data_IF_368023698390
#
_entry.id   IF_368023698390
#
_cell.length_a   1.000
_cell.length_b   1.000
_cell.length_c   1.000
_cell.angle_alpha   90.00
_cell.angle_beta   90.00
_cell.angle_gamma   90.00
#
_symmetry.space_group_name_H-M   'P 1'
#
loop_
_entity.id
_entity.type
_entity.pdbx_description
1 polymer ?
#
# COMPACT_ATOMS: atom_id res chain seq x y z
N UNK A 1 -4.20 12.37 4.40
CA UNK A 1 -3.15 12.08 3.96
C UNK A 1 -2.09 13.32 5.08
N UNK A 2 -0.80 12.50 5.74
CA UNK A 2 0.44 13.14 5.97
C UNK A 2 0.62 14.06 4.86
N UNK A 3 0.52 15.58 5.23
CA UNK A 3 1.55 15.98 4.49
C UNK A 3 3.08 16.18 4.23
N UNK A 4 3.62 15.79 5.12
CA UNK A 4 5.02 15.51 5.61
C UNK A 4 5.74 13.99 5.89
N UNK A 5 6.68 13.55 5.57
CA UNK A 5 6.80 11.99 5.95
C UNK A 5 7.97 12.25 5.20
N UNK A 6 8.80 12.31 6.58
CA UNK A 6 10.52 12.45 7.06
C UNK A 6 11.16 13.74 6.47
N UNK A 7 10.34 15.05 6.87
CA UNK A 7 10.52 16.11 6.19
C UNK A 7 10.23 16.22 4.69
N UNK A 8 9.89 15.22 4.11
CA UNK A 8 9.07 15.20 2.44
C UNK A 8 7.47 15.81 2.12
N UNK A 9 7.69 16.55 1.82
CA UNK A 9 6.39 17.02 1.13
C UNK A 9 5.31 15.49 0.00
N UNK A 10 4.60 15.65 0.59
CA UNK A 10 3.44 14.74 -0.55
C UNK A 10 3.38 15.08 -1.86
N UNK A 11 3.88 14.57 -3.04
CA UNK A 11 3.78 14.51 -4.70
C UNK A 11 2.30 14.21 -5.03
N UNK A 12 1.54 13.72 -4.28
CA UNK A 12 0.32 12.78 -4.81
C UNK A 12 0.10 11.54 -5.16
N UNK A 13 -0.84 10.71 -5.76
CA UNK A 13 -0.68 9.40 -6.28
C UNK A 13 0.11 9.27 -7.26
N UNK A 14 0.92 7.78 -6.95
CA UNK A 14 1.52 7.22 -8.10
C UNK A 14 0.76 6.56 -9.37
N UNK A 15 1.27 6.77 -10.73
CA UNK A 15 0.71 6.26 -11.56
C UNK A 15 0.37 5.14 -12.03
N UNK A 16 1.27 4.39 -11.19
CA UNK A 16 1.53 2.78 -11.24
C UNK A 16 -0.24 2.24 -10.28
N UNK A 17 -1.19 2.10 -11.13
CA UNK A 17 -2.63 1.44 -10.60
C UNK A 17 -2.61 0.21 -11.06
N UNK A 18 -2.97 -0.75 -9.90
CA UNK A 18 -2.68 -2.43 -10.22
C UNK A 18 -4.31 -2.55 -9.23
N UNK A 19 -4.92 -3.68 -10.42
CA UNK A 19 -6.06 -4.24 -10.13
C UNK A 19 -6.02 -5.44 -9.63
N UNK A 20 -6.68 -5.86 -8.60
CA UNK A 20 -7.06 -7.15 -8.05
C UNK A 20 -8.25 -7.91 -7.70
N UNK A 21 -8.43 -9.10 -7.92
CA UNK A 21 -9.76 -9.98 -8.40
C UNK A 21 -9.51 -10.63 -7.16
N UNK A 22 -10.00 -10.83 -6.18
CA UNK A 22 -9.96 -12.00 -5.12
C UNK A 22 -11.36 -12.46 -4.73
N UNK A 23 -11.26 -14.16 -5.14
CA UNK A 23 -12.34 -15.04 -5.46
C UNK A 23 -12.08 -15.76 -4.06
N UNK A 24 -13.74 -17.04 -4.10
CA UNK A 24 -13.68 -17.49 -2.74
C UNK A 24 -12.47 -18.71 -2.65
N UNK A 25 -11.94 -18.27 -1.41
CA UNK A 25 -10.57 -19.22 -1.61
C UNK A 25 -9.33 -18.80 -1.88
N UNK A 26 -9.52 -17.02 -2.38
CA UNK A 26 -7.63 -16.56 -2.38
C UNK A 26 -7.52 -15.39 -1.02
N UNK A 27 -6.29 -15.45 -0.70
CA UNK A 27 -5.95 -14.38 0.46
C UNK A 27 -4.90 -14.12 0.08
N UNK A 28 -4.01 -13.33 0.83
CA UNK A 28 -2.83 -12.72 0.41
C UNK A 28 -1.90 -12.44 2.01
N UNK A 29 -0.56 -13.43 1.85
CA UNK A 29 0.02 -13.79 2.94
C UNK A 29 0.43 -12.27 3.56
N UNK A 30 0.69 -12.11 4.80
CA UNK A 30 1.76 -11.33 5.23
C UNK A 30 2.84 -10.88 4.76
N UNK A 31 2.87 -9.30 5.05
CA UNK A 31 4.10 -8.97 3.90
C UNK A 31 4.38 -7.81 4.18
N UNK A 32 5.73 -7.27 3.85
CA UNK A 32 5.80 -5.76 3.92
C UNK A 32 5.90 -4.96 2.86
N UNK A 33 5.14 -3.51 2.39
CA UNK A 33 5.07 -3.18 1.32
C UNK A 33 6.14 -2.05 1.23
N UNK A 34 7.01 -2.73 0.34
CA UNK A 34 8.35 -1.89 -0.50
C UNK A 34 8.08 -0.30 -0.70
N UNK A 35 9.03 0.67 -0.48
CA UNK A 35 8.68 1.57 -1.37
C UNK A 35 8.87 1.67 -2.88
N UNK A 36 8.06 2.11 -3.42
CA UNK A 36 8.15 2.31 -4.99
C UNK A 36 8.87 3.51 -5.99
N UNK A 37 9.50 3.97 -6.67
CA UNK A 37 10.00 5.06 -7.17
C UNK A 37 8.66 5.75 -7.76
N UNK A 38 8.94 7.01 -8.32
CA UNK A 38 7.95 7.92 -8.89
C UNK A 38 7.44 7.05 -10.16
N UNK A 39 5.89 6.75 -10.91
CA UNK A 39 5.88 6.19 -12.34
C UNK A 39 5.26 7.59 -12.98
N UNK A 40 5.46 7.60 -14.35
CA UNK A 40 4.87 8.13 -15.13
C UNK A 40 4.32 7.34 -16.40
N UNK A 41 3.25 7.76 -16.89
CA UNK A 41 2.75 7.64 -18.16
C UNK A 41 3.97 8.10 -19.75
N UNK A 42 4.43 7.93 -20.26
CA UNK A 42 4.84 8.41 -20.96
C UNK A 42 5.22 8.26 -22.45
N UNK A 43 4.45 8.48 -23.34
CA UNK A 43 4.23 8.04 -24.84
C UNK A 43 3.87 6.76 -24.88
N UNK A 44 2.48 6.88 -23.84
CA UNK A 44 1.69 5.56 -23.58
C UNK A 44 1.97 4.31 -22.88
N UNK A 45 3.61 4.52 -22.71
CA UNK A 45 3.62 3.39 -21.72
C UNK A 45 4.37 3.73 -20.05
N UNK A 46 3.95 2.65 -18.82
CA UNK A 46 4.33 3.21 -17.90
C UNK A 46 5.54 3.30 -18.09
N UNK A 47 6.65 3.95 -17.25
CA UNK A 47 7.93 4.33 -16.92
C UNK A 47 8.20 4.13 -15.63
N UNK A 48 8.73 3.15 -14.66
CA UNK A 48 8.79 2.82 -13.38
C UNK A 48 9.55 3.82 -12.49
N UNK A 49 10.22 4.48 -13.16
CA UNK A 49 11.11 5.96 -12.11
C UNK A 49 11.03 6.74 -13.15
N UNK A 50 9.84 7.66 -13.33
CA UNK A 50 10.20 8.77 -13.72
C UNK A 50 10.73 9.81 -13.82
N UNK A 51 11.20 10.02 -12.61
CA UNK A 51 11.62 11.32 -11.94
C UNK A 51 12.69 11.73 -11.58
N UNK A 52 13.13 10.15 -10.79
CA UNK A 52 14.27 10.40 -9.64
C UNK A 52 14.26 11.02 -8.45
N UNK A 53 13.82 11.73 -8.20
CA UNK A 53 13.63 12.51 -6.81
C UNK A 53 12.52 12.15 -5.84
N UNK A 54 11.93 11.16 -6.48
CA UNK A 54 10.13 10.74 -4.78
C UNK A 54 10.17 9.07 -5.22
N UNK A 55 9.98 8.96 -4.05
CA UNK A 55 9.47 7.41 -3.60
C UNK A 55 8.01 7.58 -3.27
N UNK A 56 7.52 6.53 -2.91
CA UNK A 56 6.17 6.00 -2.46
C UNK A 56 6.61 5.80 -0.96
N UNK A 57 6.00 5.97 0.14
CA UNK A 57 5.71 6.15 1.53
C UNK A 57 4.67 5.39 2.08
N UNK A 58 3.23 5.60 1.25
CA UNK A 58 1.97 4.83 1.87
C UNK A 58 1.03 4.26 0.57
N UNK A 59 0.52 3.01 0.98
CA UNK A 59 -0.28 2.34 0.36
C UNK A 59 -1.68 3.25 0.09
N UNK A 60 -2.16 2.95 -0.89
CA UNK A 60 -3.57 3.25 -1.09
C UNK A 60 -4.25 1.67 -1.09
N UNK A 61 -5.46 1.45 -0.66
CA UNK A 61 -5.95 0.17 -1.34
C UNK A 61 -8.04 1.14 -1.55
N UNK A 62 -8.24 1.40 -2.96
CA UNK A 62 -9.67 1.32 -3.15
C UNK A 62 -10.16 0.22 -2.73
N UNK A 63 -11.39 0.35 -2.69
CA UNK A 63 -13.13 -0.51 -2.49
C UNK A 63 -13.35 -0.46 -3.64
N UNK A 64 -13.70 -1.41 -4.38
CA UNK A 64 -14.57 -1.52 -5.66
C UNK A 64 -16.09 -2.21 -5.45
N UNK A 65 -15.76 -3.32 -4.73
CA UNK A 65 -16.94 -4.30 -4.04
C UNK A 65 -17.43 -4.38 -2.80
N UNK A 66 -18.34 -4.79 -2.56
CA UNK A 66 -19.02 -4.74 -1.22
C UNK A 66 -19.83 -5.80 -1.03
N UNK A 67 -20.29 -7.10 -2.43
CA UNK A 67 -20.94 -7.85 -2.16
C UNK A 67 -20.22 -9.33 -1.48
N UNK A 68 -19.29 -9.19 -0.76
CA UNK A 68 -18.35 -10.28 -0.48
C UNK A 68 -18.63 -10.66 1.34
N UNK A 69 -18.04 -11.67 1.54
CA UNK A 69 -17.42 -12.12 2.55
C UNK A 69 -16.36 -12.83 3.56
N UNK A 70 -15.74 -11.94 4.52
CA UNK A 70 -14.37 -12.24 4.33
C UNK A 70 -13.42 -11.51 3.82
N UNK A 71 -12.63 -11.79 3.16
CA UNK A 71 -11.49 -10.53 2.85
C UNK A 71 -10.98 -9.82 3.30
N UNK A 72 -11.07 -8.85 4.60
CA UNK A 72 -10.53 -8.00 5.11
C UNK A 72 -9.13 -7.77 4.87
N UNK A 73 -8.42 -6.40 5.11
CA UNK A 73 -7.30 -6.04 5.40
C UNK A 73 -6.77 -6.54 6.96
N UNK A 74 -5.74 -7.14 7.07
CA UNK A 74 -5.46 -7.01 8.78
C UNK A 74 -4.38 -6.92 8.77
N UNK A 75 -3.66 -6.30 9.85
CA UNK A 75 -2.60 -5.52 10.72
C UNK A 75 -1.95 -6.46 11.12
N UNK A 76 -0.56 -6.54 11.52
CA UNK A 76 0.21 -7.49 13.06
C UNK A 76 0.45 -5.98 13.57
N UNK A 77 0.31 -5.74 14.54
CA UNK A 77 0.87 -4.79 15.58
C UNK A 77 2.40 -5.70 15.72
N UNK A 78 2.49 -6.57 16.58
CA UNK A 78 3.22 -7.03 17.25
C UNK A 78 3.86 -7.95 16.38
N UNK A 79 3.71 -8.31 15.04
CA UNK A 79 4.32 -9.25 14.45
C UNK A 79 3.34 -10.10 13.90
N UNK A 80 4.06 -11.15 12.69
CA UNK A 80 3.11 -12.00 12.77
C UNK A 80 2.29 -13.12 12.93
N UNK A 81 3.04 -13.27 14.84
CA UNK A 81 2.84 -14.10 16.02
C UNK A 81 1.87 -13.20 16.99
N UNK A 82 1.14 -11.93 16.13
CA UNK A 82 0.61 -11.36 17.70
C UNK A 82 -0.97 -11.00 16.98
N UNK A 83 -1.40 -10.80 17.84
CA UNK A 83 -3.07 -10.68 17.71
C UNK A 83 -3.52 -9.61 16.27
N UNK A 84 -4.05 -10.14 14.97
CA UNK A 84 -4.05 -9.23 14.14
C UNK A 84 -5.29 -8.51 14.54
N UNK A 85 -5.21 -7.47 13.72
CA UNK A 85 -6.54 -6.47 13.93
C UNK A 85 -7.20 -6.09 12.63
N UNK A 86 -8.39 -6.75 12.42
CA UNK A 86 -9.14 -6.79 11.10
C UNK A 86 -9.52 -5.50 10.90
N UNK A 87 -9.53 -4.43 9.47
CA UNK A 87 -9.71 -3.37 9.48
C UNK A 87 -11.05 -3.80 8.27
N UNK A 88 -12.06 -3.15 8.32
CA UNK A 88 -13.20 -3.04 7.77
C UNK A 88 -13.48 -2.09 6.63
N UNK A 89 -13.52 -2.02 5.63
CA UNK A 89 -13.15 -0.80 4.53
C UNK A 89 -14.55 -0.92 3.58
N UNK A 90 -15.74 -0.23 3.60
CA UNK A 90 -16.77 -0.08 3.02
C UNK A 90 -16.57 0.10 1.22
N UNK A 91 -17.33 -0.56 1.13
CA UNK A 91 -17.34 -0.19 -0.96
C UNK A 91 -16.76 1.14 -1.67
N UNK A 92 -16.41 1.69 -2.10
CA UNK A 92 -16.06 3.34 -2.15
C UNK A 92 -15.18 3.96 -1.41
N UNK A 93 -14.42 3.18 -0.10
CA UNK A 93 -13.45 4.02 0.83
C UNK A 93 -12.22 3.46 -0.09
N UNK A 94 -11.53 4.42 0.36
CA UNK A 94 -9.77 4.39 0.92
C UNK A 94 -9.36 3.66 2.06
N UNK A 95 -8.63 2.69 2.15
CA UNK A 95 -8.02 2.52 2.95
C UNK A 95 -5.99 2.87 3.02
N UNK A 96 -5.48 3.43 3.59
CA UNK A 96 -4.32 4.28 3.62
C UNK A 96 -3.23 3.56 5.07
N UNK A 97 -2.38 3.22 4.43
CA UNK A 97 -1.29 2.45 5.32
C UNK A 97 0.07 3.14 5.12
N UNK A 98 1.17 3.17 6.02
CA UNK A 98 2.43 3.22 5.78
C UNK A 98 2.98 2.16 5.15
N UNK A 99 4.40 2.74 4.22
CA UNK A 99 5.41 1.14 4.17
C UNK A 99 5.96 0.75 4.90
N UNK A 100 6.84 -0.03 4.51
CA UNK A 100 7.74 -1.15 5.82
C UNK A 100 8.70 0.03 6.43
N UNK A 101 9.42 0.98 5.82
CA UNK A 101 10.90 1.92 6.35
C UNK A 101 9.92 2.96 7.83
N UNK A 102 8.52 2.81 7.66
CA UNK A 102 7.85 3.79 8.46
C UNK A 102 7.92 3.04 9.86
N UNK A 103 8.02 4.06 10.77
CA UNK A 103 7.86 3.43 12.90
C UNK A 103 6.55 3.23 12.89
N UNK A 104 5.20 3.63 12.15
CA UNK A 104 4.31 3.37 12.01
C UNK A 104 3.58 1.89 11.28
N UNK A 105 5.15 1.66 10.57
CA UNK A 105 4.19 0.17 9.36
C UNK A 105 3.59 -0.95 10.60
N UNK A 106 2.77 -1.74 10.23
CA UNK A 106 2.39 -2.72 10.58
C UNK A 106 2.42 -3.76 9.62
N UNK A 107 2.91 -4.85 9.47
CA UNK A 107 2.58 -6.39 7.82
C UNK A 107 1.71 -6.16 7.73
N UNK A 108 0.98 -5.99 6.52
CA UNK A 108 -0.80 -5.91 6.28
C UNK A 108 -0.66 -7.55 5.81
N UNK A 109 -2.08 -7.95 6.01
CA UNK A 109 -2.21 -9.65 5.44
C UNK A 109 -3.56 -9.52 4.52
N UNK A 110 -4.18 -9.82 3.84
CA UNK A 110 -5.32 -10.05 3.09
C UNK A 110 -6.31 -11.29 3.84
N UNK A 111 -7.40 -11.40 4.52
CA UNK A 111 -8.07 -12.47 4.86
C UNK A 111 -8.52 -13.06 4.02
N UNK A 112 -8.90 -14.44 3.95
CA UNK A 112 -9.42 -15.42 2.71
C UNK A 112 -10.81 -15.07 2.77
N UNK A 113 -11.24 -14.24 1.63
CA UNK A 113 -12.66 -14.41 0.98
C UNK A 113 -13.38 -15.29 0.94
N UNK A 114 -14.22 -16.03 1.81
CA UNK A 114 -15.39 -16.69 1.50
C UNK A 114 -16.63 -16.87 1.31
N UNK A 115 -16.66 -15.87 0.80
CA UNK A 115 -17.77 -15.88 -0.31
C UNK A 115 -17.90 -14.82 -1.41
N UNK A 116 -18.25 -14.56 -2.61
CA UNK A 116 -18.58 -13.28 -3.39
C UNK A 116 -17.66 -12.99 -3.70
N UNK A 117 -17.36 -11.92 -4.55
CA UNK A 117 -15.97 -11.63 -5.56
C UNK A 117 -15.09 -10.25 -4.58
N UNK A 118 -14.12 -9.78 -4.43
CA UNK A 118 -13.21 -8.55 -3.92
C UNK A 118 -12.52 -8.37 -5.11
N UNK A 119 -12.93 -6.94 -5.34
CA UNK A 119 -12.27 -5.88 -6.31
C UNK A 119 -11.85 -4.60 -5.65
N UNK A 120 -10.31 -4.46 -5.44
CA UNK A 120 -9.29 -3.39 -5.56
C UNK A 120 -8.55 -2.72 -6.45
N UNK A 121 -8.50 -1.54 -5.94
CA UNK A 121 -7.27 -0.75 -6.76
C UNK A 121 -6.53 -0.75 -5.52
N UNK A 122 -5.39 -1.01 -5.99
CA UNK A 122 -3.59 -0.47 -5.35
C UNK A 122 -2.94 0.68 -6.16
N UNK A 123 -2.73 1.76 -5.39
CA UNK A 123 -1.85 2.55 -5.56
C UNK A 123 -0.86 3.18 -4.52
N UNK A 124 -0.09 4.26 -4.96
CA UNK A 124 0.85 4.12 -3.68
C UNK A 124 0.76 6.25 -3.20
N UNK A 125 0.96 6.56 -2.59
CA UNK A 125 1.57 7.96 -2.45
C UNK A 125 2.55 8.17 -2.65
N UNK A 126 3.36 9.46 -3.11
CA UNK A 126 4.59 9.75 -3.64
C UNK A 126 5.23 10.97 -2.98
N UNK A 127 6.05 10.93 -1.92
CA UNK A 127 6.97 11.97 -1.53
C UNK A 127 8.42 12.10 -1.99
N UNK A 128 8.55 13.36 -1.79
CA UNK A 128 9.56 13.86 -2.59
C UNK A 128 10.81 13.02 -1.59
N UNK A 129 12.32 12.79 -2.21
CA UNK A 129 13.24 12.36 -1.73
C UNK A 129 13.90 13.35 -0.53
N UNK A 130 14.28 13.16 1.00
CA UNK A 130 15.20 13.70 1.41
C UNK A 130 16.02 12.90 1.97
N UNK A 131 17.28 13.47 2.51
CA UNK A 131 17.92 12.69 3.49
C UNK A 131 17.99 11.49 4.40
N UNK A 132 16.73 11.99 5.05
CA UNK A 132 16.00 11.37 6.06
C UNK A 132 15.22 10.16 5.46
N UNK A 133 14.54 10.51 4.39
CA UNK A 133 13.99 9.68 3.90
C UNK A 133 14.24 8.30 3.28
N UNK A 134 15.36 8.73 2.95
CA UNK A 134 16.75 7.83 2.55
C UNK A 134 17.09 6.96 3.14
N UNK A 135 17.59 7.22 4.44
CA UNK A 135 18.05 6.99 5.44
C UNK A 135 16.97 5.61 5.75
N UNK A 136 15.60 5.81 5.88
CA UNK A 136 14.58 5.13 6.32
C UNK A 136 14.55 3.82 5.23
N UNK A 137 14.73 4.25 4.24
CA UNK A 137 14.94 3.54 3.17
C UNK A 137 15.38 2.27 3.00
N UNK A 138 16.93 2.43 3.25
CA UNK A 138 18.00 1.58 3.32
C UNK A 138 18.11 0.89 3.86
N UNK A 139 17.28 1.06 5.31
CA UNK A 139 17.19 -0.07 6.54
C UNK A 139 16.62 -1.07 6.10
N UNK A 140 15.94 -1.15 4.46
CA UNK A 140 14.79 -2.05 4.37
C UNK A 140 14.66 -2.97 2.82
N UNK A 141 16.40 -2.55 2.45
CA UNK A 141 16.90 -2.83 1.30
C UNK A 141 17.97 -4.31 1.31
N UNK A 142 18.01 -4.87 2.80
CA UNK A 142 19.52 -6.08 2.93
C UNK A 142 18.36 -6.77 4.21
#
# INVERSE_FOLDING_TARGET
LTELIGGAPSLGLNARFRFYRYQPGDFFKTHTDGSWPGSAVVNGKLQADAFGDRWSQLTILLLLSGDYEGGHTRFYPEGESGEAIPVHTPLGSALCFPHGGHPQHYPPAGEKVRQGIKYIIRTDVLYGRTPESEKIQRRWMY
#
